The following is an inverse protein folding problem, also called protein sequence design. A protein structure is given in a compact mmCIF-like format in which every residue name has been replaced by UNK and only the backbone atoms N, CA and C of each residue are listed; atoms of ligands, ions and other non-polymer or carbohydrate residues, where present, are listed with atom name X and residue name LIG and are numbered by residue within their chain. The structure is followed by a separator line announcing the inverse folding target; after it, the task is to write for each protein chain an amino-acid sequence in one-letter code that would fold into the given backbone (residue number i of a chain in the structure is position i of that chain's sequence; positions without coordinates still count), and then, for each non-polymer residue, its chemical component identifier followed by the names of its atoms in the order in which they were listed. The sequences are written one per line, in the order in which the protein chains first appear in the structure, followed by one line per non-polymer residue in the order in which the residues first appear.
data_IF_938265402660
#
_entry.id   IF_938265402660
#
_cell.length_a   1.000
_cell.length_b   1.000
_cell.length_c   1.000
_cell.angle_alpha   90.00
_cell.angle_beta   90.00
_cell.angle_gamma   90.00
#
_symmetry.space_group_name_H-M   'P 1'
#
loop_
_entity.id
_entity.type
_entity.pdbx_description
1 polymer ?
#
# COMPACT_ATOMS: atom_id res chain seq x y z
N UNK A 1 11.51 -11.97 3.65
CA UNK A 1 10.70 -11.32 4.03
C UNK A 1 11.49 -10.39 4.56
N UNK A 2 11.80 -9.64 4.93
CA UNK A 2 12.48 -8.56 5.54
C UNK A 2 11.85 -7.77 6.69
N UNK A 3 10.77 -8.07 6.75
CA UNK A 3 9.49 -7.81 7.65
C UNK A 3 8.77 -6.16 7.39
N UNK A 4 9.22 -5.80 5.78
CA UNK A 4 8.40 -4.60 5.62
C UNK A 4 7.03 -5.11 5.02
N UNK A 5 6.20 -3.93 4.65
CA UNK A 5 4.78 -4.38 4.14
C UNK A 5 4.58 -3.58 2.97
N UNK A 6 4.40 -3.76 2.04
CA UNK A 6 3.80 -3.08 0.57
C UNK A 6 2.56 -3.32 0.62
N UNK A 7 1.77 -2.02 -0.10
CA UNK A 7 0.48 -1.83 -0.21
C UNK A 7 0.42 -1.31 -1.46
N UNK A 8 -0.54 -1.94 -2.47
CA UNK A 8 -0.27 -0.91 -3.87
C UNK A 8 -2.25 -0.50 -4.02
N UNK A 9 -1.89 0.75 -4.62
CA UNK A 9 -3.47 1.35 -4.55
C UNK A 9 -3.04 1.80 -6.01
N UNK A 10 -4.65 1.50 -6.82
CA UNK A 10 -4.85 1.63 -7.90
C UNK A 10 -6.27 1.81 -7.87
N UNK A 11 -6.78 2.08 -9.45
CA UNK A 11 -8.31 2.47 -9.50
C UNK A 11 -9.15 0.86 -9.86
N UNK A 12 -8.14 -0.19 -10.66
CA UNK A 12 -8.45 -1.30 -10.55
C UNK A 12 -8.16 -2.47 -9.16
N UNK A 13 -8.67 -3.74 -8.60
CA UNK A 13 -8.51 -4.23 -7.74
C UNK A 13 -6.80 -5.38 -8.49
N UNK A 14 -5.35 -5.38 -7.84
CA UNK A 14 -4.32 -5.83 -9.09
C UNK A 14 -4.50 -6.90 -7.84
N UNK A 15 -3.27 -7.82 -8.62
CA UNK A 15 -3.17 -8.92 -7.63
C UNK A 15 -2.23 -9.33 -6.46
N UNK A 16 -1.51 -8.18 -6.00
CA UNK A 16 -1.18 -7.95 -4.80
C UNK A 16 -1.64 -7.95 -3.89
N UNK A 17 -1.29 -9.22 -2.54
CA UNK A 17 -2.39 -9.81 -1.80
C UNK A 17 -2.73 -8.39 -0.57
N UNK A 18 -1.98 -7.51 -0.77
CA UNK A 18 -2.47 -6.03 0.07
C UNK A 18 -2.83 -4.83 -1.19
N UNK A 19 -3.34 -5.21 -1.99
CA UNK A 19 -4.14 -4.14 -3.00
C UNK A 19 -5.55 -3.62 -2.74
N UNK A 20 -5.51 -2.04 -2.63
CA UNK A 20 -6.33 -1.32 -2.48
C UNK A 20 -6.89 -0.36 -3.76
N UNK A 21 -7.91 -0.84 -3.96
CA UNK A 21 -9.00 -0.11 -5.28
C UNK A 21 -9.40 1.31 -4.80
N UNK A 22 -8.75 1.91 -5.58
CA UNK A 22 -9.94 3.38 -5.26
C UNK A 22 -10.89 3.65 -5.58
N UNK A 23 -11.75 2.98 -6.40
CA UNK A 23 -12.80 2.35 -6.69
C UNK A 23 -13.89 3.64 -7.33
N UNK A 24 -12.77 4.42 -8.31
CA UNK A 24 -13.11 5.25 -9.49
C UNK A 24 -12.56 6.96 -8.62
N UNK A 25 -12.82 6.91 -7.09
CA UNK A 25 -12.14 8.05 -6.87
C UNK A 25 -10.55 8.70 -7.40
N UNK A 26 -10.79 9.41 -7.92
CA UNK A 26 -9.10 10.51 -8.46
C UNK A 26 -8.57 11.02 -7.43
N UNK A 27 -9.44 11.23 -6.27
CA UNK A 27 -8.67 11.77 -4.68
C UNK A 27 -9.10 11.09 -3.35
N UNK A 28 -8.11 11.40 -2.40
CA UNK A 28 -8.48 10.96 -0.88
C UNK A 28 -7.59 11.01 0.18
N UNK A 29 -8.17 10.51 1.19
CA UNK A 29 -7.68 10.65 2.13
C UNK A 29 -6.75 8.92 2.69
N UNK A 30 -5.43 8.55 2.91
CA UNK A 30 -5.29 7.16 3.49
C UNK A 30 -4.68 7.88 4.74
N UNK A 31 -4.92 7.43 5.76
CA UNK A 31 -4.71 6.79 7.34
C UNK A 31 -4.52 5.47 8.14
N UNK A 32 -2.65 5.97 8.53
CA UNK A 32 -2.81 4.66 8.93
C UNK A 32 -2.73 4.78 10.54
N UNK A 33 -3.01 3.46 10.85
CA UNK A 33 -3.56 3.48 12.34
C UNK A 33 -2.40 2.14 13.43
N UNK A 34 -1.68 2.68 14.19
CA UNK A 34 -1.05 1.89 15.09
C UNK A 34 -1.45 1.45 16.65
N UNK A 35 -1.97 0.47 16.61
CA UNK A 35 -2.69 0.30 17.98
C UNK A 35 -1.90 -0.59 19.14
N UNK A 36 -1.62 0.01 20.29
CA UNK A 36 -0.79 -0.86 21.09
C UNK A 36 0.83 -1.22 20.69
N UNK A 37 1.43 -0.42 19.78
CA UNK A 37 2.44 -0.59 19.28
C UNK A 37 3.71 -0.27 20.10
N UNK A 38 4.18 -0.78 20.65
CA UNK A 38 5.37 -0.81 21.55
C UNK A 38 6.37 0.70 20.54
N UNK A 39 6.27 0.63 19.73
CA UNK A 39 6.87 1.42 18.57
C UNK A 39 6.68 1.56 17.19
N UNK A 40 6.11 3.33 16.65
CA UNK A 40 6.00 3.36 15.60
C UNK A 40 6.71 3.10 14.27
N UNK A 41 6.54 2.39 13.42
CA UNK A 41 7.09 2.27 12.51
C UNK A 41 7.80 3.42 11.55
N UNK A 42 8.60 3.38 10.47
CA UNK A 42 9.05 4.48 9.98
C UNK A 42 8.35 4.85 9.14
N UNK A 43 8.04 6.24 8.48
CA UNK A 43 6.77 7.07 8.08
C UNK A 43 7.14 5.88 6.95
N UNK A 44 5.83 5.71 6.10
CA UNK A 44 5.53 4.79 4.88
C UNK A 44 6.02 5.31 3.37
N UNK A 45 7.42 5.25 2.78
CA UNK A 45 7.61 5.67 1.78
C UNK A 45 6.81 5.07 0.26
N UNK A 46 6.57 6.05 -0.73
CA UNK A 46 5.50 6.06 -1.89
C UNK A 46 5.81 6.59 -2.96
N UNK A 47 5.51 5.68 -3.99
CA UNK A 47 5.82 5.74 -5.64
C UNK A 47 5.01 5.63 -6.45
N UNK A 48 4.51 6.49 -7.06
CA UNK A 48 3.88 5.87 -8.26
C UNK A 48 4.73 5.58 -9.71
N UNK A 49 3.86 4.56 -9.45
CA UNK A 49 4.36 3.60 -11.07
C UNK A 49 3.44 3.04 -11.94
N UNK A 50 4.06 2.87 -13.30
CA UNK A 50 3.20 2.46 -13.98
C UNK A 50 2.24 0.98 -13.56
N UNK A 51 0.99 0.71 -13.39
CA UNK A 51 0.56 -1.03 -13.46
C UNK A 51 1.29 -1.99 -13.43
N UNK A 52 1.34 -2.19 -14.75
CA UNK A 52 2.35 -3.15 -15.31
C UNK A 52 3.91 -3.24 -14.08
N UNK A 53 4.20 -2.53 -13.27
CA UNK A 53 5.64 -2.07 -12.57
C UNK A 53 5.18 -2.76 -11.26
N UNK A 54 4.10 -2.47 -10.93
CA UNK A 54 3.34 -2.98 -9.77
C UNK A 54 3.81 -3.98 -9.17
N UNK A 55 4.44 -4.35 -7.39
CA UNK A 55 4.38 -5.27 -6.91
C UNK A 55 3.68 -6.24 -6.88
N UNK A 56 3.79 -7.60 -7.04
CA UNK A 56 2.76 -8.57 -7.28
C UNK A 56 2.68 -9.80 -6.26
N UNK A 57 4.08 -9.75 -5.35
CA UNK A 57 4.34 -10.52 -3.89
C UNK A 57 4.99 -9.63 -2.69
N UNK A 58 4.37 -10.11 -1.69
CA UNK A 58 4.75 -9.82 -0.56
C UNK A 58 6.45 -9.44 -0.19
N UNK A 59 7.15 -8.95 0.42
CA UNK A 59 8.36 -9.02 0.64
C UNK A 59 8.78 -10.24 1.61
#
# INVERSE_FOLDING_TARGET
SDGSVTIVISTEQLPHPNALSTKGHPEGLMSFRWFLADQLPDHPTTAVVPVADAPRAVS
#
